data_IF_657723558751
#
_entry.id   IF_657723558751
#
_cell.length_a   1.000
_cell.length_b   1.000
_cell.length_c   1.000
_cell.angle_alpha   90.00
_cell.angle_beta   90.00
_cell.angle_gamma   90.00
#
_symmetry.space_group_name_H-M   'P 1'
#
loop_
_entity.id
_entity.type
_entity.pdbx_description
1 polymer ?
#
# COMPACT_ATOMS: atom_id res chain seq x y z
N UNK A 1 10.32 23.67 4.88
CA UNK A 1 10.48 22.46 5.21
C UNK A 1 9.74 21.73 6.18
N UNK A 2 8.61 21.32 5.58
CA UNK A 2 7.75 20.79 7.58
C UNK A 2 6.90 19.15 6.49
N UNK A 3 6.97 18.58 5.28
CA UNK A 3 6.52 18.33 4.76
C UNK A 3 6.06 16.78 5.58
N UNK A 4 6.65 16.02 6.60
CA UNK A 4 6.58 15.16 7.27
C UNK A 4 6.30 14.27 6.77
N UNK A 5 6.56 12.96 7.41
CA UNK A 5 5.98 11.25 6.91
C UNK A 5 6.81 10.14 7.56
N UNK A 6 5.58 9.55 7.69
CA UNK A 6 6.00 8.22 8.79
C UNK A 6 7.18 6.94 8.35
N UNK A 7 8.16 6.61 8.70
CA UNK A 7 8.94 5.73 8.18
C UNK A 7 8.64 4.54 9.24
N UNK A 8 8.89 4.14 10.16
CA UNK A 8 8.67 3.46 11.34
C UNK A 8 7.02 2.71 10.99
N UNK A 9 6.13 3.47 11.54
CA UNK A 9 4.62 2.62 10.76
C UNK A 9 4.98 1.78 10.22
N UNK A 10 5.43 2.38 8.84
CA UNK A 10 5.00 0.92 7.67
C UNK A 10 6.06 -0.25 7.81
N UNK A 11 7.09 0.38 8.56
CA UNK A 11 8.87 -0.52 8.90
C UNK A 11 8.01 -1.79 9.59
N UNK A 12 7.26 -1.90 10.98
CA UNK A 12 6.71 -2.51 11.89
C UNK A 12 5.54 -3.30 11.61
N UNK A 13 4.58 -3.01 9.98
CA UNK A 13 3.49 -3.10 9.05
C UNK A 13 3.94 -4.46 8.17
N UNK A 14 4.86 -3.98 7.54
CA UNK A 14 5.32 -3.95 6.12
C UNK A 14 5.05 -5.82 5.87
N UNK A 15 5.62 -6.45 6.50
CA UNK A 15 5.09 -7.58 6.38
C UNK A 15 4.01 -8.35 6.38
N UNK A 16 2.79 -7.87 7.23
CA UNK A 16 1.49 -8.08 7.82
C UNK A 16 0.97 -7.43 6.19
N UNK A 17 1.16 -6.24 5.49
CA UNK A 17 0.63 -6.04 4.00
C UNK A 17 1.29 -6.37 3.28
N UNK A 18 2.25 -6.87 3.04
CA UNK A 18 3.40 -8.29 2.40
C UNK A 18 2.54 -9.32 1.77
N UNK A 19 2.37 -10.19 3.06
CA UNK A 19 1.66 -11.13 3.04
C UNK A 19 -0.08 -10.97 2.46
N UNK A 20 -0.62 -10.01 2.88
CA UNK A 20 -2.06 -9.51 2.48
C UNK A 20 -2.16 -9.42 1.01
N UNK A 21 -1.13 -8.76 0.11
CA UNK A 21 -0.90 -8.22 -1.02
C UNK A 21 -0.95 -9.73 -1.86
N UNK A 22 0.64 -10.42 -1.31
CA UNK A 22 0.43 -11.75 -2.15
C UNK A 22 -0.68 -12.72 -2.21
N UNK A 23 -1.21 -12.65 -0.75
CA UNK A 23 -2.07 -14.15 -0.83
C UNK A 23 -3.42 -13.55 -0.44
N UNK A 24 -3.85 -12.73 0.01
CA UNK A 24 -5.15 -12.34 0.72
C UNK A 24 -6.30 -11.47 -0.15
N UNK A 25 -5.67 -9.95 -0.66
CA UNK A 25 -6.21 -9.01 -0.78
C UNK A 25 -6.47 -9.37 -2.39
N UNK A 26 -7.82 -9.16 -3.24
CA UNK A 26 -8.25 -9.36 -4.08
C UNK A 26 -9.16 -7.86 -4.31
N UNK A 27 -8.21 -7.77 -5.30
CA UNK A 27 -8.57 -6.43 -6.62
C UNK A 27 -10.01 -6.84 -7.01
N UNK A 28 -10.68 -5.51 -7.29
CA UNK A 28 -11.64 -5.33 -8.11
C UNK A 28 -11.89 -6.23 -9.52
N UNK A 29 -12.63 -7.50 -9.79
CA UNK A 29 -13.18 -8.09 -10.80
C UNK A 29 -14.77 -7.90 -11.74
N UNK A 30 -15.10 -8.46 -12.53
CA UNK A 30 -16.06 -8.32 -13.20
C UNK A 30 -17.26 -9.14 -12.59
N UNK A 31 -16.97 -9.70 -11.70
CA UNK A 31 -18.37 -10.80 -10.66
C UNK A 31 -17.68 -10.32 -8.88
N UNK A 32 -16.49 -9.69 -8.39
CA UNK A 32 -16.27 -9.43 -7.50
C UNK A 32 -16.07 -7.80 -7.26
N UNK A 33 -16.41 -6.95 -6.20
CA UNK A 33 -16.44 -5.52 -5.94
C UNK A 33 -14.88 -5.37 -5.46
N UNK A 34 -14.25 -6.38 -4.69
CA UNK A 34 -12.63 -6.35 -4.37
C UNK A 34 -12.70 -6.11 -2.44
N UNK A 35 -11.41 -6.39 -2.00
CA UNK A 35 -11.62 -6.52 -0.89
C UNK A 35 -11.59 -4.65 -0.44
N UNK A 36 -12.11 -4.33 1.00
CA UNK A 36 -12.27 -3.11 1.54
C UNK A 36 -11.02 -2.99 2.68
N UNK A 37 -10.03 -2.49 2.24
CA UNK A 37 -8.85 -2.45 3.19
C UNK A 37 -8.77 -1.14 3.26
N UNK A 38 -9.04 -0.68 4.60
CA UNK A 38 -8.52 0.06 5.22
C UNK A 38 -7.10 0.75 6.05
N UNK A 39 -6.51 0.86 5.25
CA UNK A 39 -4.93 1.12 5.03
C UNK A 39 -5.10 2.03 6.56
N UNK A 40 -4.01 2.28 6.88
CA UNK A 40 -3.45 2.98 8.26
C UNK A 40 -2.66 4.10 7.36
N UNK A 41 -3.45 5.32 7.66
CA UNK A 41 -2.98 6.66 6.98
C UNK A 41 -1.29 6.64 7.01
N UNK A 42 -0.80 6.53 7.95
CA UNK A 42 1.01 6.58 8.50
C UNK A 42 1.65 5.59 7.39
N UNK A 43 0.88 4.77 7.47
CA UNK A 43 1.60 3.63 6.25
C UNK A 43 1.80 3.95 4.82
N UNK A 44 1.20 4.80 4.40
CA UNK A 44 0.81 5.23 3.29
C UNK A 44 1.80 5.35 2.26
N UNK A 45 3.21 5.82 2.90
CA UNK A 45 4.15 5.80 2.40
C UNK A 45 4.79 4.34 1.65
N UNK A 46 4.58 3.59 2.00
CA UNK A 46 4.75 1.78 1.85
C UNK A 46 3.86 1.46 0.66
N UNK A 47 2.37 2.10 0.91
CA UNK A 47 1.36 1.45 -0.37
C UNK A 47 1.87 1.92 -1.59
N UNK A 48 2.40 3.03 -1.76
CA UNK A 48 3.15 4.26 -2.84
C UNK A 48 4.33 3.57 -3.36
N UNK A 49 4.79 3.07 -2.24
CA UNK A 49 6.28 2.28 -2.79
C UNK A 49 6.07 1.27 -3.56
N UNK A 50 4.94 0.54 -3.25
CA UNK A 50 4.44 -1.10 -4.01
C UNK A 50 3.60 -0.21 -4.91
N UNK A 51 3.06 0.82 -5.52
CA UNK A 51 2.52 0.93 -6.63
C UNK A 51 3.21 1.68 -7.79
N UNK A 52 4.60 2.17 -7.08
CA UNK A 52 6.16 2.37 -8.04
C UNK A 52 6.54 0.73 -8.24
N UNK A 53 6.79 -0.08 -7.54
CA UNK A 53 7.33 -1.04 -7.61
C UNK A 53 6.72 -2.04 -9.16
N UNK A 54 4.90 -1.71 -8.61
CA UNK A 54 3.85 -2.45 -9.63
C UNK A 54 3.94 -1.47 -10.88
N UNK A 55 4.47 -0.47 -11.05
CA UNK A 55 4.31 0.02 -12.80
C UNK A 55 3.41 0.72 -12.27
N UNK A 56 2.23 1.56 -11.39
CA UNK A 56 1.24 2.27 -11.15
C UNK A 56 1.35 3.71 -10.68
N UNK A 57 2.32 3.94 -10.47
CA UNK A 57 3.15 5.48 -10.04
C UNK A 57 4.55 5.74 -10.87
N UNK A 58 4.70 6.95 -11.35
CA UNK A 58 6.21 6.91 -11.61
C UNK A 58 6.54 8.14 -10.52
N UNK A 59 8.14 8.41 -10.76
CA UNK A 59 8.95 9.14 -9.64
C UNK A 59 8.36 10.77 -9.62
N UNK A 60 7.95 10.88 -10.55
CA UNK A 60 7.39 12.82 -10.47
C UNK A 60 5.67 12.40 -9.68
N UNK A 61 5.02 11.57 -9.12
CA UNK A 61 3.52 11.29 -8.97
C UNK A 61 3.82 11.63 -7.21
#
# INVERSE_FOLDING_TARGET
SSLGGHIASFASAATLYDVGFNHFFHAKSDDHGGDLIYIQGHCAPGIYARAFLEGRLDEDA
#
